data_IF_513467039613
#
_entry.id   IF_513467039613
#
_cell.length_a   1.000
_cell.length_b   1.000
_cell.length_c   1.000
_cell.angle_alpha   90.00
_cell.angle_beta   90.00
_cell.angle_gamma   90.00
#
_symmetry.space_group_name_H-M   'P 1'
#
loop_
_entity.id
_entity.type
_entity.pdbx_description
1 polymer ?
#
# COMPACT_ATOMS: atom_id res chain seq x y z
N UNK A 1 -28.12 29.00 8.12
CA UNK A 1 -26.74 29.78 8.56
C UNK A 1 -26.34 29.19 9.61
N UNK A 2 -24.66 29.05 9.56
CA UNK A 2 -23.63 29.15 8.69
C UNK A 2 -23.08 27.68 8.10
N UNK A 3 -22.76 28.03 7.17
CA UNK A 3 -21.42 26.62 6.26
C UNK A 3 -20.15 27.05 6.96
N UNK A 4 -19.50 26.12 7.72
CA UNK A 4 -18.01 25.90 7.89
C UNK A 4 -17.34 25.36 6.73
N UNK A 5 -16.78 26.07 6.18
CA UNK A 5 -15.70 25.30 5.08
C UNK A 5 -14.32 25.57 6.04
N UNK A 6 -14.02 24.57 6.12
CA UNK A 6 -12.43 24.51 6.39
C UNK A 6 -11.04 24.64 5.32
N UNK A 7 -10.88 25.56 5.13
CA UNK A 7 -9.61 25.50 4.14
C UNK A 7 -8.07 25.28 4.48
N UNK A 8 -7.87 24.10 4.40
CA UNK A 8 -6.94 23.23 5.06
C UNK A 8 -5.56 23.67 4.19
N UNK A 9 -4.64 24.86 4.34
CA UNK A 9 -3.78 24.86 3.50
C UNK A 9 -2.44 24.02 3.77
N UNK A 10 -2.01 23.43 2.64
CA UNK A 10 -0.34 22.53 2.53
C UNK A 10 0.42 24.05 2.51
N UNK A 11 1.72 23.96 2.78
CA UNK A 11 2.52 25.29 3.02
C UNK A 11 3.34 25.62 1.51
N UNK A 12 2.81 26.09 0.63
CA UNK A 12 3.68 26.14 -0.77
C UNK A 12 4.61 26.86 -0.52
N UNK A 13 5.72 25.57 -0.98
CA UNK A 13 7.41 26.19 -1.30
C UNK A 13 7.66 26.72 -2.28
N UNK A 14 7.92 28.42 -2.61
CA UNK A 14 8.08 28.77 -4.08
C UNK A 14 9.37 28.24 -4.64
N UNK A 15 9.34 28.57 -5.86
CA UNK A 15 10.90 28.42 -7.04
C UNK A 15 11.59 27.45 -6.70
N UNK A 16 11.03 26.53 -7.76
CA UNK A 16 11.92 25.59 -8.59
C UNK A 16 11.09 25.05 -9.58
N UNK A 17 12.01 25.80 -11.28
CA UNK A 17 11.23 25.72 -12.41
C UNK A 17 10.37 24.44 -13.01
N UNK A 18 9.18 25.13 -13.85
CA UNK A 18 8.30 23.98 -14.01
C UNK A 18 8.73 22.99 -14.46
N UNK A 19 8.14 21.78 -13.81
CA UNK A 19 7.95 20.55 -14.50
C UNK A 19 6.09 20.23 -13.86
N UNK A 20 5.19 20.92 -14.87
CA UNK A 20 3.64 20.71 -14.34
C UNK A 20 3.32 19.10 -13.75
N UNK A 21 3.83 18.68 -12.73
CA UNK A 21 3.93 17.46 -12.63
C UNK A 21 2.06 16.90 -12.14
N UNK A 22 1.27 17.04 -12.98
CA UNK A 22 -0.32 16.88 -13.09
C UNK A 22 0.13 15.85 -12.24
N UNK A 23 -0.62 16.18 -10.10
CA UNK A 23 -0.84 14.62 -9.81
C UNK A 23 -2.23 14.05 -10.12
N UNK A 24 -1.86 12.70 -11.23
CA UNK A 24 -2.98 12.08 -11.21
C UNK A 24 -4.10 11.31 -10.11
N UNK A 25 -4.56 11.89 -9.44
CA UNK A 25 -5.50 11.04 -8.52
C UNK A 25 -5.71 10.13 -9.08
N UNK A 26 -5.73 8.76 -8.68
CA UNK A 26 -6.86 7.45 -8.73
C UNK A 26 -7.92 7.13 -7.50
N UNK A 27 -9.32 7.39 -7.98
CA UNK A 27 -10.43 7.08 -6.82
C UNK A 27 -10.13 4.94 -6.90
N UNK A 28 -10.24 4.49 -5.61
CA UNK A 28 -10.66 3.49 -5.55
C UNK A 28 -12.26 3.21 -5.97
N UNK A 29 -12.69 2.13 -6.59
CA UNK A 29 -14.34 1.83 -7.02
C UNK A 29 -14.76 1.87 -6.43
N UNK A 30 -16.67 1.96 -6.64
CA UNK A 30 -17.35 2.36 -5.38
C UNK A 30 -17.37 0.99 -4.93
N UNK A 31 -18.23 0.64 -3.55
CA UNK A 31 -19.05 1.66 -2.57
C UNK A 31 -17.56 2.56 -1.79
N UNK A 32 -17.06 2.29 -1.29
CA UNK A 32 -16.00 3.22 -0.63
C UNK A 32 -14.80 3.50 -1.64
N UNK A 33 -15.07 5.06 -1.93
CA UNK A 33 -14.17 6.06 -3.07
C UNK A 33 -13.39 6.44 -1.82
N UNK A 34 -11.97 6.44 -1.56
CA UNK A 34 -10.77 7.17 -1.12
C UNK A 34 -10.13 7.61 -1.96
N UNK A 35 -9.38 8.40 -1.63
CA UNK A 35 -8.14 9.11 -2.69
C UNK A 35 -6.94 8.10 -2.54
N UNK A 36 -6.63 8.11 -2.87
CA UNK A 36 -5.11 6.85 -2.95
C UNK A 36 -3.64 8.06 -2.18
N UNK A 37 -2.69 8.04 -2.11
CA UNK A 37 -1.81 9.26 -1.36
C UNK A 37 -1.09 8.80 -2.21
N UNK A 38 -0.54 9.91 -2.98
CA UNK A 38 0.66 9.70 -4.04
C UNK A 38 1.75 9.55 -2.92
N UNK A 39 3.12 8.55 -3.18
CA UNK A 39 4.11 8.79 -2.47
C UNK A 39 3.82 8.00 -0.89
N UNK A 40 2.88 7.43 -0.76
CA UNK A 40 2.72 6.77 0.57
C UNK A 40 3.44 5.92 1.11
N UNK A 41 3.90 5.87 2.53
CA UNK A 41 4.72 4.59 3.02
C UNK A 41 4.31 4.82 4.49
N UNK A 42 3.95 3.39 4.84
CA UNK A 42 3.49 3.12 6.18
C UNK A 42 4.52 1.86 6.14
N UNK A 43 4.67 1.85 7.63
CA UNK A 43 5.20 0.45 8.47
C UNK A 43 4.21 -0.58 8.89
N UNK A 44 4.03 -1.86 8.74
CA UNK A 44 2.76 -2.25 9.06
C UNK A 44 3.06 -3.53 9.51
N UNK A 45 3.41 -3.29 11.06
CA UNK A 45 3.31 -4.74 11.94
C UNK A 45 2.54 -6.47 11.47
N UNK A 46 3.02 -7.01 10.51
CA UNK A 46 2.22 -7.89 10.02
C UNK A 46 2.45 -9.60 10.64
N UNK A 47 1.44 -10.36 10.33
CA UNK A 47 1.23 -11.77 11.37
C UNK A 47 1.35 -12.09 13.20
N UNK A 48 1.49 -12.76 13.38
CA UNK A 48 0.75 -13.45 14.37
C UNK A 48 1.57 -12.64 15.78
N UNK A 49 1.53 -12.20 17.01
CA UNK A 49 1.77 -12.12 18.21
C UNK A 49 3.58 -12.48 18.25
N UNK A 50 3.80 -14.10 17.84
CA UNK A 50 5.12 -14.51 18.28
C UNK A 50 5.89 -14.64 17.05
N UNK A 51 5.48 -14.11 15.80
CA UNK A 51 6.15 -14.20 14.47
C UNK A 51 5.77 -12.99 13.71
N UNK A 52 6.06 -12.02 14.64
CA UNK A 52 5.20 -10.17 13.87
C UNK A 52 6.70 -9.83 13.65
N UNK A 53 6.29 -9.48 11.53
CA UNK A 53 7.16 -8.89 11.02
C UNK A 53 6.90 -7.79 10.66
N UNK A 54 7.83 -6.99 10.73
CA UNK A 54 7.69 -5.69 9.99
C UNK A 54 7.86 -5.02 8.52
N UNK A 55 7.00 -4.83 8.11
CA UNK A 55 6.77 -4.63 6.30
C UNK A 55 7.00 -3.06 6.24
N UNK A 56 7.41 -2.73 5.28
CA UNK A 56 7.38 -1.53 4.49
C UNK A 56 6.10 -1.61 3.54
N UNK A 57 5.15 -0.56 3.54
CA UNK A 57 4.15 -0.59 2.51
C UNK A 57 4.36 0.24 1.63
N UNK A 58 4.66 0.73 0.53
CA UNK A 58 4.21 2.06 -0.52
C UNK A 58 3.13 2.04 -1.60
N UNK A 59 2.92 3.50 -2.01
CA UNK A 59 2.21 3.69 -2.80
C UNK A 59 2.84 4.57 -3.84
N UNK A 60 3.10 4.59 -5.05
CA UNK A 60 3.80 5.37 -5.94
C UNK A 60 3.64 4.89 -7.17
N UNK A 61 3.20 6.92 -7.90
CA UNK A 61 2.26 7.14 -8.98
C UNK A 61 3.56 6.94 -10.08
N UNK A 62 2.90 5.62 -10.74
CA UNK A 62 3.88 5.38 -12.43
C UNK A 62 3.27 5.69 -13.47
N UNK A 63 3.33 6.64 -14.40
CA UNK A 63 2.38 7.31 -15.37
C UNK A 63 1.05 7.05 -14.86
N UNK A 64 1.10 7.72 -14.34
CA UNK A 64 -0.78 7.84 -13.60
C UNK A 64 -1.19 6.95 -13.24
N UNK A 65 -0.82 5.56 -12.66
CA UNK A 65 -1.16 4.57 -11.87
C UNK A 65 -0.45 3.85 -10.93
N UNK A 66 -1.31 4.12 -9.90
CA UNK A 66 -0.59 3.71 -8.54
C UNK A 66 0.06 2.40 -8.65
N UNK A 67 1.35 2.30 -8.25
CA UNK A 67 1.45 0.95 -7.91
C UNK A 67 1.84 0.99 -6.07
N UNK A 68 1.11 -0.28 -6.31
CA UNK A 68 1.56 -1.15 -4.80
C UNK A 68 2.58 -1.74 -4.17
N UNK A 69 3.68 -1.61 -3.53
CA UNK A 69 4.65 -2.03 -3.30
C UNK A 69 4.79 -2.56 -1.79
N UNK A 70 5.22 -3.70 -1.35
CA UNK A 70 5.46 -4.57 -0.17
C UNK A 70 6.83 -4.79 -0.17
N UNK A 71 7.73 -3.99 0.46
CA UNK A 71 9.10 -4.83 1.12
C UNK A 71 9.20 -5.48 2.17
N UNK A 72 9.79 -6.45 2.40
CA UNK A 72 10.09 -7.55 3.49
C UNK A 72 11.19 -8.29 3.72
N UNK A 73 11.87 -8.64 4.56
CA UNK A 73 13.17 -9.88 4.65
C UNK A 73 13.90 -9.55 3.21
N UNK A 74 14.63 -8.48 2.24
CA UNK A 74 15.17 -8.80 1.82
C UNK A 74 14.33 -8.65 0.28
N UNK A 75 12.94 -9.10 0.20
CA UNK A 75 12.05 -8.88 -0.99
C UNK A 75 11.01 -7.90 -1.14
N UNK A 76 10.95 -8.15 -2.34
CA UNK A 76 10.33 -6.55 -2.30
C UNK A 76 9.15 -7.40 -3.43
N UNK A 77 7.47 -7.08 -3.03
CA UNK A 77 6.64 -7.77 -4.12
C UNK A 77 5.62 -6.17 -4.25
N UNK A 78 5.36 -6.15 -5.67
CA UNK A 78 5.07 -5.31 -6.72
C UNK A 78 3.30 -5.35 -7.33
N UNK A 79 2.33 -4.42 -7.25
CA UNK A 79 1.38 -4.75 -8.00
C UNK A 79 0.50 -3.40 -8.54
N UNK A 80 0.23 -3.50 -9.89
CA UNK A 80 -0.83 -2.22 -10.40
C UNK A 80 -1.96 -2.34 -10.46
N UNK A 81 -2.43 -3.27 -9.81
CA UNK A 81 -3.73 -3.63 -10.33
C UNK A 81 -4.44 -2.94 -8.94
N UNK A 82 -4.10 -3.46 -7.43
CA UNK A 82 -4.61 -3.27 -6.49
C UNK A 82 -3.84 -3.57 -5.02
N UNK A 83 -4.09 -2.53 -3.76
CA UNK A 83 -3.56 -2.91 -2.67
C UNK A 83 -4.10 -4.59 -2.67
N UNK A 84 -5.09 -5.08 -2.52
CA UNK A 84 -5.33 -6.54 -2.62
C UNK A 84 -4.36 -7.31 -3.12
N UNK A 85 -4.24 -7.28 -4.20
CA UNK A 85 -3.37 -8.01 -5.03
C UNK A 85 -1.79 -8.24 -4.86
N UNK A 86 -1.42 -6.74 -4.22
CA UNK A 86 0.03 -6.67 -3.63
C UNK A 86 0.27 -7.45 -2.57
N UNK A 87 -1.24 -7.31 -1.73
CA UNK A 87 -0.71 -8.26 -0.33
C UNK A 87 -0.90 -9.82 -0.75
N UNK A 88 -1.92 -10.11 -1.40
CA UNK A 88 -1.54 -11.69 -1.79
C UNK A 88 -0.31 -12.07 -2.42
N UNK A 89 -0.29 -11.00 -3.36
CA UNK A 89 1.44 -11.90 -3.99
C UNK A 89 2.23 -12.26 -2.47
N UNK A 90 2.31 -10.99 -1.96
CA UNK A 90 3.10 -11.05 -0.25
C UNK A 90 3.24 -12.26 0.46
N UNK A 91 1.74 -12.61 0.48
CA UNK A 91 1.80 -14.05 1.22
C UNK A 91 2.09 -15.36 0.36
N UNK A 92 1.98 -15.03 -1.07
CA UNK A 92 2.48 -16.31 -1.73
C UNK A 92 4.03 -16.21 -1.51
N UNK A 93 4.66 -14.71 -1.24
CA UNK A 93 6.24 -15.31 -1.16
C UNK A 93 6.56 -15.53 0.02
N UNK A 94 6.05 -14.80 1.29
CA UNK A 94 6.08 -15.57 2.33
C UNK A 94 6.01 -17.10 2.50
N UNK A 95 4.49 -17.59 2.18
CA UNK A 95 4.88 -19.41 1.91
C UNK A 95 5.46 -20.02 0.98
N UNK A 96 5.95 -19.01 -0.24
CA UNK A 96 7.48 -19.68 -0.64
C UNK A 96 8.99 -20.33 0.80
N UNK A 97 8.89 -18.62 0.64
CA UNK A 97 10.15 -18.94 1.91
C UNK A 97 9.90 -19.91 2.87
N UNK A 98 8.52 -20.10 3.27
CA UNK A 98 8.25 -20.93 4.61
C UNK A 98 8.50 -22.64 3.92
N UNK A 99 7.80 -22.52 2.70
CA UNK A 99 7.76 -23.86 2.49
C UNK A 99 9.22 -24.24 1.99
N UNK A 100 10.49 -23.26 1.74
CA UNK A 100 12.03 -23.52 1.44
C UNK A 100 12.61 -24.05 3.04
N UNK A 101 12.03 -23.40 4.08
CA UNK A 101 12.67 -23.57 5.10
C UNK A 101 11.73 -24.93 5.92
N UNK A 102 10.90 -25.36 5.65
CA UNK A 102 10.13 -26.74 5.96
C UNK A 102 9.35 -26.98 4.78
N UNK A 103 9.58 -27.94 4.38
CA UNK A 103 8.78 -28.78 3.23
C UNK A 103 7.32 -29.09 3.56
N UNK A 104 7.64 -29.82 5.09
CA UNK A 104 6.07 -29.92 4.98
C UNK A 104 5.39 -29.46 5.81
N UNK A 105 5.66 -28.11 5.77
CA UNK A 105 4.98 -27.53 6.68
C UNK A 105 3.48 -27.00 5.59
N UNK A 106 2.13 -27.28 5.70
CA UNK A 106 0.93 -26.69 5.42
C UNK A 106 1.05 -25.24 6.00
N UNK A 107 0.56 -24.75 3.91
CA UNK A 107 -0.04 -23.68 4.36
C UNK A 107 -0.89 -23.10 3.89
N UNK A 108 -1.51 -21.80 5.04
CA UNK A 108 -3.22 -21.64 4.54
C UNK A 108 -3.19 -20.81 3.41
N UNK A 109 -4.35 -20.97 2.79
CA UNK A 109 -4.46 -19.83 1.84
C UNK A 109 -5.46 -18.87 2.45
N UNK A 110 -4.93 -18.13 3.06
CA UNK A 110 -5.41 -16.66 3.42
C UNK A 110 -5.31 -15.61 2.82
N UNK A 111 -6.36 -15.58 1.89
CA UNK A 111 -6.86 -14.13 1.15
C UNK A 111 -6.55 -12.64 2.07
N UNK A 112 -5.57 -12.14 1.88
CA UNK A 112 -5.35 -10.90 2.67
C UNK A 112 -5.69 -9.51 2.22
N UNK A 113 -6.68 -8.77 3.15
CA UNK A 113 -7.10 -7.56 2.56
C UNK A 113 -6.11 -6.39 2.75
N UNK A 114 -5.87 -6.28 1.48
CA UNK A 114 -4.93 -4.73 1.40
C UNK A 114 -4.94 -3.63 1.55
N UNK A 115 -6.61 -3.59 1.92
CA UNK A 115 -6.42 -1.79 3.50
C UNK A 115 -5.88 -2.32 4.14
N UNK A 116 -6.07 -3.39 5.21
CA UNK A 116 -5.71 -3.24 6.54
C UNK A 116 -3.87 -3.37 6.38
N UNK A 117 -3.43 -4.11 5.32
CA UNK A 117 -1.40 -4.41 5.10
C UNK A 117 -1.12 -2.57 5.00
N UNK A 118 -2.31 -2.15 3.99
CA UNK A 118 -1.72 -0.93 3.70
C UNK A 118 -1.81 0.01 4.73
N UNK A 119 -2.89 0.14 5.56
CA UNK A 119 -3.38 0.84 6.80
C UNK A 119 -4.18 2.19 6.25
N UNK A 120 -4.96 1.64 4.99
CA UNK A 120 -5.96 2.73 4.08
C UNK A 120 -6.82 2.64 5.02
N UNK A 121 -7.52 4.21 5.42
CA UNK A 121 -8.85 3.83 6.28
C UNK A 121 -9.63 4.59 5.14
N UNK A 122 -10.71 3.83 4.72
CA UNK A 122 -12.11 3.88 3.83
C UNK A 122 -13.33 5.07 4.81
#
# INVERSE_FOLDING_TARGET
MTRYQETNTYPQNPIIKAQTKTYSFTYTFPPNKYKIPDKYIVKTNFGKRSNQQIIKCSINYINNKPLYRIEFENQIVESKKSASKAANLYQDALNKIAQLKNPYKLHGSTRLNGIEIFGLQL
#
